data_IF_435058178687
#
_entry.id   IF_435058178687
#
_cell.length_a   1.000
_cell.length_b   1.000
_cell.length_c   1.000
_cell.angle_alpha   90.00
_cell.angle_beta   90.00
_cell.angle_gamma   90.00
#
_symmetry.space_group_name_H-M   'P 1'
#
loop_
_entity.id
_entity.type
_entity.pdbx_description
1 polymer ?
#
# COMPACT_ATOMS: atom_id res chain seq x y z
N UNK A 1 1.25 6.94 25.63
CA UNK A 1 1.04 6.05 24.64
C UNK A 1 -0.06 6.23 23.55
N UNK A 2 0.41 6.77 22.32
CA UNK A 2 -0.85 6.88 21.76
C UNK A 2 -1.03 5.35 20.86
N UNK A 3 -2.39 5.29 21.18
CA UNK A 3 -2.99 3.32 20.65
C UNK A 3 -3.67 3.93 19.36
N UNK A 4 -3.25 4.09 18.15
CA UNK A 4 -3.61 3.89 16.69
C UNK A 4 -3.96 2.40 16.61
N UNK A 5 -5.21 2.51 16.47
CA UNK A 5 -5.50 0.73 15.69
C UNK A 5 -4.86 0.25 14.16
N UNK A 6 -4.29 -0.39 13.97
CA UNK A 6 -3.22 -1.05 13.14
C UNK A 6 -3.93 -0.66 11.75
N UNK A 7 -5.00 -0.65 11.43
CA UNK A 7 -5.33 -0.40 10.52
C UNK A 7 -5.63 0.71 9.96
N UNK A 8 -5.83 2.06 10.87
CA UNK A 8 -5.51 3.72 10.85
C UNK A 8 -4.10 3.74 10.73
N UNK A 9 -3.59 3.18 11.57
CA UNK A 9 -1.70 3.04 11.44
C UNK A 9 -1.58 3.24 9.92
N UNK A 10 -1.90 1.68 9.04
CA UNK A 10 -1.89 1.62 7.67
C UNK A 10 -2.34 2.59 6.62
N UNK A 11 -3.54 2.86 6.79
CA UNK A 11 -3.93 4.25 6.18
C UNK A 11 -2.77 5.39 5.89
N UNK A 12 -3.19 5.77 7.38
CA UNK A 12 -1.92 7.36 8.05
C UNK A 12 -0.38 6.86 7.15
N UNK A 13 0.12 5.74 6.79
CA UNK A 13 1.30 5.69 6.32
C UNK A 13 0.80 5.47 4.78
N UNK A 14 0.51 4.62 4.18
CA UNK A 14 -0.01 4.85 2.28
C UNK A 14 -0.31 6.14 2.45
N UNK A 15 -1.37 6.89 3.05
CA UNK A 15 -1.36 8.68 2.57
C UNK A 15 -0.36 8.97 2.70
N UNK A 16 0.39 9.06 3.86
CA UNK A 16 1.93 9.68 3.91
C UNK A 16 2.50 9.66 3.16
N UNK A 17 2.47 8.18 2.23
CA UNK A 17 3.59 7.27 0.94
C UNK A 17 3.30 8.27 -0.28
N UNK A 18 1.81 8.54 -0.46
CA UNK A 18 0.77 8.92 -1.70
C UNK A 18 1.26 10.71 -1.63
N UNK A 19 1.17 11.87 -0.70
CA UNK A 19 1.92 12.70 -0.45
C UNK A 19 3.59 12.54 -1.05
N UNK A 20 4.02 11.82 -0.46
CA UNK A 20 5.61 11.97 -0.63
C UNK A 20 5.86 11.92 -2.11
N UNK A 21 5.01 10.83 -3.17
CA UNK A 21 5.01 10.42 -4.19
C UNK A 21 4.23 11.53 -4.98
N UNK A 22 3.50 12.35 -4.77
CA UNK A 22 2.95 13.54 -5.37
C UNK A 22 3.89 14.45 -5.94
N UNK A 23 4.45 14.82 -3.80
CA UNK A 23 5.36 15.96 -4.10
C UNK A 23 6.81 15.81 -5.55
N UNK A 24 7.05 13.88 -5.45
CA UNK A 24 8.40 13.90 -5.77
C UNK A 24 8.27 13.97 -7.29
N UNK A 25 6.63 13.46 -7.66
CA UNK A 25 6.56 13.19 -9.09
C UNK A 25 6.07 14.88 -9.56
N UNK A 26 5.60 16.06 -8.97
CA UNK A 26 5.47 17.36 -8.81
C UNK A 26 6.73 17.69 -9.31
N UNK A 27 7.45 17.98 -8.45
CA UNK A 27 9.39 18.43 -8.87
C UNK A 27 9.59 18.06 -9.76
N UNK A 28 9.94 16.76 -10.04
CA UNK A 28 10.14 15.78 -11.44
C UNK A 28 9.54 16.54 -13.25
N UNK A 29 7.81 16.98 -12.88
CA UNK A 29 7.48 17.44 -13.73
C UNK A 29 7.97 18.65 -14.21
N UNK A 30 8.52 19.52 -13.14
CA UNK A 30 9.13 21.16 -13.12
C UNK A 30 10.49 20.89 -13.43
N UNK A 31 11.14 19.77 -14.04
CA UNK A 31 12.83 19.13 -14.39
C UNK A 31 13.73 19.86 -13.09
N UNK A 32 12.82 19.46 -12.04
CA UNK A 32 14.08 19.39 -10.39
C UNK A 32 14.53 18.36 -10.34
N UNK A 33 14.30 17.36 -11.24
CA UNK A 33 15.27 16.34 -10.80
C UNK A 33 14.92 15.38 -9.17
N UNK A 34 13.83 15.33 -9.11
CA UNK A 34 13.53 14.60 -7.78
C UNK A 34 13.42 13.32 -7.89
N UNK A 35 13.43 12.95 -9.44
CA UNK A 35 13.03 11.14 -9.46
C UNK A 35 14.03 10.86 -8.90
N UNK A 36 14.77 10.52 -8.28
CA UNK A 36 15.63 9.71 -7.70
C UNK A 36 15.40 9.71 -5.86
N UNK A 37 14.67 10.45 -5.35
CA UNK A 37 14.13 10.35 -4.00
C UNK A 37 12.51 9.53 -3.96
N UNK A 38 12.69 8.17 -4.68
CA UNK A 38 11.67 7.43 -4.50
C UNK A 38 11.08 6.65 -2.91
N UNK A 39 12.17 6.32 -2.67
CA UNK A 39 12.02 5.31 -1.07
C UNK A 39 12.37 5.79 -0.30
N UNK A 40 11.08 5.50 0.73
CA UNK A 40 11.09 6.19 2.09
C UNK A 40 10.63 4.36 2.64
N UNK A 41 10.89 3.27 1.77
CA UNK A 41 10.30 1.99 2.59
C UNK A 41 8.98 2.18 3.28
N UNK A 42 8.12 3.05 3.20
CA UNK A 42 7.00 2.90 3.43
C UNK A 42 6.19 1.59 2.91
N UNK A 43 6.35 1.73 1.75
CA UNK A 43 5.63 0.26 1.57
C UNK A 43 6.02 -1.21 1.90
N UNK A 44 7.45 -1.23 1.91
CA UNK A 44 7.55 -2.63 2.63
C UNK A 44 7.25 -3.10 3.91
N UNK A 45 7.58 -1.41 4.82
CA UNK A 45 6.69 -1.61 6.29
C UNK A 45 5.44 -1.92 6.56
N UNK A 46 4.38 -1.41 5.07
CA UNK A 46 2.76 -1.85 5.12
C UNK A 46 2.58 -3.06 5.02
N UNK A 47 3.42 -4.09 3.74
CA UNK A 47 3.64 -4.93 3.39
C UNK A 47 3.69 -5.69 4.72
N UNK A 48 4.60 -5.89 5.84
CA UNK A 48 5.36 -6.25 6.93
C UNK A 48 4.08 -6.15 8.05
N UNK A 49 3.26 -4.68 8.24
CA UNK A 49 2.26 -4.85 9.17
C UNK A 49 1.42 -5.42 8.91
N UNK A 50 0.83 -5.40 6.95
CA UNK A 50 -0.27 -6.58 6.85
C UNK A 50 -0.12 -8.03 6.95
N UNK A 51 1.36 -8.47 7.14
CA UNK A 51 1.36 -9.59 7.37
C UNK A 51 0.92 -10.67 5.65
N UNK A 52 1.67 -9.50 4.85
CA UNK A 52 1.26 -10.36 3.44
C UNK A 52 2.36 -11.29 3.57
N UNK A 53 1.94 -12.77 2.94
CA UNK A 53 3.40 -13.61 2.47
C UNK A 53 3.99 -13.44 1.06
N UNK A 54 4.64 -13.75 1.01
CA UNK A 54 5.93 -13.76 -0.09
C UNK A 54 5.12 -14.46 -1.06
N UNK A 55 4.45 -15.34 -1.41
CA UNK A 55 3.05 -15.74 -2.07
C UNK A 55 2.69 -14.71 -2.96
N UNK A 56 2.66 -13.35 -2.28
CA UNK A 56 1.54 -12.38 -2.67
C UNK A 56 2.48 -11.14 -2.70
N UNK A 57 3.61 -10.91 -2.57
CA UNK A 57 4.40 -10.14 -2.65
C UNK A 57 4.36 -9.15 -3.79
N UNK A 58 4.52 -10.12 -5.12
CA UNK A 58 4.56 -9.33 -6.43
C UNK A 58 3.06 -8.59 -6.74
N UNK A 59 1.89 -9.45 -6.25
CA UNK A 59 0.47 -8.31 -6.48
C UNK A 59 0.30 -7.22 -5.39
N UNK A 60 0.69 -7.70 -3.85
CA UNK A 60 0.89 -6.08 -2.95
C UNK A 60 1.63 -5.18 -3.71
N UNK A 61 2.99 -5.59 -4.14
CA UNK A 61 3.55 -4.49 -4.77
C UNK A 61 3.18 -3.52 -6.28
N UNK A 62 2.69 -4.27 -6.63
CA UNK A 62 1.94 -4.13 -8.40
C UNK A 62 0.89 -3.04 -7.94
N UNK A 63 -0.19 -3.50 -6.73
CA UNK A 63 -1.15 -3.09 -6.41
C UNK A 63 -0.92 -1.55 -5.66
N UNK A 64 -0.30 -1.85 -4.79
CA UNK A 64 0.48 -0.64 -3.82
C UNK A 64 1.44 0.35 -5.12
N UNK A 65 2.06 0.18 -5.99
CA UNK A 65 2.31 0.76 -7.03
C UNK A 65 1.55 1.44 -8.00
N UNK A 66 0.26 0.63 -8.31
CA UNK A 66 -0.47 1.44 -9.05
C UNK A 66 -1.19 2.64 -8.49
N UNK A 67 -1.55 2.37 -7.48
CA UNK A 67 -2.13 3.79 -6.20
C UNK A 67 -1.25 5.07 -6.32
N UNK A 68 0.27 4.57 -6.27
CA UNK A 68 1.35 5.58 -6.45
C UNK A 68 1.24 6.46 -7.34
N UNK A 69 0.94 6.11 -8.29
CA UNK A 69 0.74 6.51 -10.48
C UNK A 69 0.11 7.16 -10.09
N UNK A 70 -1.60 6.43 -9.84
CA UNK A 70 -2.61 7.52 -9.84
C UNK A 70 -2.64 8.18 -8.69
N UNK A 71 -2.00 8.92 -7.83
CA UNK A 71 -2.42 9.99 -7.29
C UNK A 71 -2.01 10.94 -7.42
N UNK A 72 -1.02 11.18 -8.46
CA UNK A 72 -1.01 12.13 -10.04
C UNK A 72 -2.64 12.79 -10.37
N UNK A 73 -3.26 12.17 -10.50
CA UNK A 73 -4.62 12.18 -11.08
C UNK A 73 -5.92 13.14 -10.07
N UNK A 74 -4.78 12.97 -8.81
CA UNK A 74 -5.87 14.10 -7.89
C UNK A 74 -5.20 15.25 -7.52
N UNK A 75 -6.30 16.36 -6.84
CA UNK A 75 -5.60 18.00 -6.81
C UNK A 75 -4.42 17.57 -5.59
N UNK A 76 -3.64 18.62 -5.81
CA UNK A 76 -2.68 18.79 -4.57
C UNK A 76 -3.33 19.37 -3.90
N UNK A 77 -3.14 19.37 -2.23
CA UNK A 77 -3.46 19.68 -1.19
C UNK A 77 -2.90 20.05 -0.16
N UNK A 78 -2.62 21.13 0.74
CA UNK A 78 -2.23 21.33 1.76
C UNK A 78 -1.64 19.91 3.15
N UNK A 79 -2.85 19.01 3.10
CA UNK A 79 -3.03 17.82 4.17
C UNK A 79 -3.12 17.03 3.30
N UNK A 80 -3.42 16.78 2.15
CA UNK A 80 -3.50 15.94 1.05
C UNK A 80 -4.63 15.39 1.03
N UNK A 81 -5.80 15.71 1.35
CA UNK A 81 -7.58 15.54 1.77
C UNK A 81 -7.87 14.96 0.53
N UNK A 82 -7.88 14.86 -0.32
CA UNK A 82 -8.45 14.37 -1.47
C UNK A 82 -7.81 13.05 -1.89
N UNK A 83 -5.76 12.40 -1.09
CA UNK A 83 -5.51 11.35 -1.36
C UNK A 83 -6.43 10.03 0.06
N UNK A 84 -7.16 11.02 0.60
CA UNK A 84 -7.63 9.68 1.71
C UNK A 84 -8.37 8.95 1.49
N UNK A 85 -9.32 8.98 0.14
CA UNK A 85 -10.22 7.78 -0.08
C UNK A 85 -9.63 7.03 -1.07
N UNK A 86 -8.17 7.87 -1.71
CA UNK A 86 -7.25 6.92 -2.32
C UNK A 86 -6.49 6.08 -1.36
N UNK A 87 -6.12 6.63 -0.25
CA UNK A 87 -5.63 5.53 0.87
C UNK A 87 -6.37 4.68 1.41
N UNK A 88 -7.67 4.92 1.38
CA UNK A 88 -8.33 3.90 1.82
C UNK A 88 -8.46 2.67 1.07
N UNK A 89 -9.12 3.12 -0.01
CA UNK A 89 -9.34 2.37 -1.44
C UNK A 89 -7.78 1.48 -1.85
N UNK A 90 -6.70 2.01 -1.61
CA UNK A 90 -5.60 1.06 -1.09
C UNK A 90 -5.34 0.03 -0.69
N UNK A 91 -5.63 0.64 1.09
CA UNK A 91 -5.61 -0.50 1.86
C UNK A 91 -6.56 -1.52 2.02
N UNK A 92 -7.87 -1.47 1.30
CA UNK A 92 -8.88 -2.10 0.82
C UNK A 92 -8.83 -3.34 -0.37
N UNK A 93 -7.80 -2.68 -0.82
CA UNK A 93 -7.38 -3.89 -2.18
C UNK A 93 -6.36 -4.33 -1.56
N UNK A 94 -5.33 -4.33 -0.73
CA UNK A 94 -4.16 -4.85 -0.27
C UNK A 94 -5.04 -5.98 0.94
N UNK A 95 -6.08 -5.78 1.55
CA UNK A 95 -6.90 -6.14 2.33
C UNK A 95 -7.16 -7.58 1.94
N UNK A 96 -7.54 -7.41 0.44
CA UNK A 96 -8.28 -8.60 -0.39
C UNK A 96 -6.93 -9.24 -0.84
N UNK A 97 -6.13 -9.19 -1.16
CA UNK A 97 -4.46 -9.79 -1.70
C UNK A 97 -3.80 -10.73 0.15
N UNK A 98 -3.77 -9.77 1.37
CA UNK A 98 -4.00 -10.61 2.14
C UNK A 98 -5.05 -11.84 2.49
N UNK A 99 -6.06 -11.36 2.27
CA UNK A 99 -7.26 -12.68 2.18
C UNK A 99 -7.33 -13.35 1.64
N UNK A 100 -6.83 -13.27 0.45
CA UNK A 100 -6.92 -14.24 -0.86
C UNK A 100 -6.34 -15.53 -0.44
N UNK A 101 -4.94 -15.54 0.39
CA UNK A 101 -3.90 -17.05 0.25
C UNK A 101 -4.87 -17.60 1.43
N UNK A 102 -5.90 -17.40 2.00
CA UNK A 102 -6.94 -18.11 2.88
C UNK A 102 -7.83 -18.95 1.95
N UNK A 103 -7.64 -18.81 0.93
CA UNK A 103 -8.70 -19.62 -0.25
C UNK A 103 -8.23 -20.14 -1.08
N UNK A 104 -6.90 -20.18 -1.33
CA UNK A 104 -6.23 -21.29 -2.00
C UNK A 104 -5.76 -22.71 -2.01
N UNK A 105 -5.51 -22.61 -0.69
CA UNK A 105 -5.11 -24.14 0.30
C UNK A 105 -6.59 -24.80 0.35
N UNK A 106 -6.96 -25.60 -0.34
CA UNK A 106 -7.60 -27.21 0.32
C UNK A 106 -7.10 -27.60 1.02
N UNK A 107 -7.65 -27.45 2.45
CA UNK A 107 -7.00 -28.61 3.71
C UNK A 107 -6.83 -30.03 3.29
N UNK A 108 -5.67 -30.69 3.15
CA UNK A 108 -5.99 -31.71 2.52
C UNK A 108 -6.57 -32.22 3.16
N UNK A 109 -7.16 -33.43 3.20
CA UNK A 109 -8.05 -34.52 3.74
C UNK A 109 -6.92 -35.30 4.46
N UNK A 110 -6.91 -35.62 5.50
CA UNK A 110 -5.80 -36.32 6.75
C UNK A 110 -6.19 -37.45 5.84
N UNK A 111 -5.23 -38.32 5.19
CA UNK A 111 -5.63 -39.77 5.30
C UNK A 111 -5.20 -40.45 6.61
N UNK A 112 -6.24 -40.92 6.80
CA UNK A 112 -6.45 -41.99 8.28
C UNK A 112 -6.48 -43.11 7.45
N UNK A 113 -5.24 -43.47 7.79
CA UNK A 113 -5.26 -44.83 7.30
C UNK A 113 -5.01 -45.94 8.19
N UNK A 114 -5.76 -46.96 8.16
CA UNK A 114 -6.20 -47.61 9.28
C UNK A 114 -5.34 -48.88 9.12
#
# INVERSE_FOLDING_TARGET
MINIPKDELIKTLILQDLKHCQLVYGLDQLHLDAGFRHFLGIMDLVRQLMEIPESEANPFYDTYSSFMQNCMNYPISSNGEELIPVAEECFLSLEKIQKNDFKTYPKQPVLLTG
#
